data_IF_808441279047
#
_entry.id   IF_808441279047
#
_cell.length_a   1.000
_cell.length_b   1.000
_cell.length_c   1.000
_cell.angle_alpha   90.00
_cell.angle_beta   90.00
_cell.angle_gamma   90.00
#
_symmetry.space_group_name_H-M   'P 1'
#
loop_
_entity.id
_entity.type
_entity.pdbx_description
1 polymer ?
#
# COMPACT_ATOMS: atom_id res chain seq x y z
N UNK A 1 3.64 2.29 32.06
CA UNK A 1 2.32 1.92 31.18
C UNK A 1 1.68 0.67 31.53
N UNK A 2 0.04 0.38 31.16
CA UNK A 2 -0.07 -0.60 31.76
C UNK A 2 0.26 -1.91 31.35
N UNK A 3 -0.12 -3.28 31.65
CA UNK A 3 0.21 -4.21 31.50
C UNK A 3 -0.42 -4.40 29.72
N UNK A 4 -1.69 -4.26 29.61
CA UNK A 4 -2.62 -4.61 28.72
C UNK A 4 -1.81 -3.73 27.36
N UNK A 5 -1.46 -2.46 27.39
CA UNK A 5 -0.94 -1.65 26.34
C UNK A 5 0.26 -2.39 25.87
N UNK A 6 1.35 -3.08 27.04
CA UNK A 6 2.67 -3.74 26.60
C UNK A 6 2.08 -4.94 26.06
N UNK A 7 1.29 -5.91 26.53
CA UNK A 7 1.06 -7.24 25.64
C UNK A 7 0.31 -6.40 24.09
N UNK A 8 -0.46 -5.23 24.05
CA UNK A 8 -1.09 -5.53 22.93
C UNK A 8 -0.11 -4.77 21.76
N UNK A 9 0.80 -4.01 22.04
CA UNK A 9 2.09 -3.49 21.64
C UNK A 9 2.67 -4.85 21.17
N UNK A 10 3.47 -5.55 22.10
CA UNK A 10 4.11 -6.83 21.30
C UNK A 10 3.60 -7.68 20.34
N UNK A 11 2.13 -7.65 20.48
CA UNK A 11 1.24 -8.46 19.47
C UNK A 11 1.38 -7.85 18.22
N UNK A 12 1.58 -6.70 17.90
CA UNK A 12 1.15 -5.14 16.78
C UNK A 12 2.69 -5.02 16.27
N UNK A 13 3.72 -5.40 16.99
CA UNK A 13 4.75 -4.24 16.50
C UNK A 13 5.76 -5.62 16.24
N UNK A 14 6.46 -5.50 15.55
CA UNK A 14 7.92 -6.32 15.10
C UNK A 14 8.81 -6.51 16.24
N UNK A 15 9.19 -8.10 16.97
CA UNK A 15 9.79 -8.13 18.11
C UNK A 15 11.11 -7.51 17.81
N UNK A 16 11.64 -6.42 17.05
CA UNK A 16 13.25 -5.64 17.14
C UNK A 16 12.37 -4.12 17.79
N UNK A 17 11.61 -3.94 16.93
CA UNK A 17 11.08 -2.58 16.99
C UNK A 17 10.18 -2.82 18.83
N UNK A 18 9.61 -3.79 19.25
CA UNK A 18 9.41 -3.97 20.75
C UNK A 18 9.96 -3.72 21.52
N UNK A 19 11.27 -4.36 21.25
CA UNK A 19 12.87 -4.46 22.60
C UNK A 19 13.33 -2.87 22.01
N UNK A 20 13.49 -2.62 20.51
CA UNK A 20 13.83 -1.13 20.49
C UNK A 20 13.08 0.03 21.76
N UNK A 21 11.78 -0.20 21.49
CA UNK A 21 10.31 1.23 22.51
C UNK A 21 10.97 0.62 24.07
N UNK A 22 10.42 -0.46 24.20
CA UNK A 22 10.09 -1.22 25.88
C UNK A 22 11.08 -1.70 26.68
N UNK A 23 12.24 -2.54 26.02
CA UNK A 23 13.39 -2.70 26.33
C UNK A 23 14.40 -2.02 26.32
N UNK A 24 14.23 -0.85 25.57
CA UNK A 24 15.60 0.32 25.36
C UNK A 24 16.92 -0.21 24.43
N UNK A 25 16.81 -1.63 23.73
CA UNK A 25 17.51 -2.60 23.25
C UNK A 25 17.88 -2.10 21.98
N UNK A 26 19.52 -1.67 21.77
CA UNK A 26 19.94 -0.76 20.20
C UNK A 26 20.89 -1.52 19.64
N UNK A 27 19.58 -2.75 18.28
CA UNK A 27 19.89 -3.72 18.16
C UNK A 27 19.76 -3.01 16.66
N UNK A 28 20.70 -3.64 15.59
CA UNK A 28 20.88 -3.07 14.11
C UNK A 28 20.16 -3.97 13.29
N UNK A 29 19.47 -3.85 11.72
CA UNK A 29 19.18 -4.88 11.59
C UNK A 29 20.13 -5.61 10.65
N UNK A 30 20.40 -6.83 10.77
CA UNK A 30 21.48 -7.86 10.26
C UNK A 30 20.76 -8.70 8.97
N UNK A 31 19.81 -8.18 8.25
CA UNK A 31 19.53 -8.82 7.03
C UNK A 31 18.86 -8.50 6.82
N UNK A 32 18.20 -7.67 5.89
CA UNK A 32 16.88 -7.31 5.72
C UNK A 32 15.75 -7.07 6.76
N UNK A 33 15.21 -6.32 6.14
CA UNK A 33 13.77 -5.28 7.10
C UNK A 33 12.20 -6.67 6.58
N UNK A 34 12.63 -7.03 5.91
CA UNK A 34 11.54 -8.20 6.20
C UNK A 34 12.71 -9.64 5.36
N UNK A 35 12.38 -10.55 6.39
CA UNK A 35 12.53 -11.95 6.10
C UNK A 35 11.87 -12.98 4.51
N UNK A 36 12.55 -13.32 4.13
CA UNK A 36 11.70 -14.83 3.21
C UNK A 36 10.89 -15.35 3.91
N UNK A 37 11.18 -15.88 5.08
CA UNK A 37 10.45 -17.30 5.91
C UNK A 37 8.75 -15.80 6.42
N UNK A 38 8.59 -14.66 6.57
CA UNK A 38 7.31 -14.04 6.89
C UNK A 38 6.59 -14.15 5.33
N UNK A 39 6.82 -14.32 4.56
CA UNK A 39 5.94 -14.60 3.10
C UNK A 39 5.42 -15.94 3.21
N UNK A 40 3.98 -15.69 3.37
CA UNK A 40 3.41 -16.87 3.55
C UNK A 40 2.34 -16.90 2.13
N UNK A 41 2.08 -17.82 1.89
CA UNK A 41 1.19 -18.30 0.26
C UNK A 41 0.20 -19.28 1.31
N UNK A 42 -1.09 -18.66 1.17
CA UNK A 42 -2.11 -19.36 1.93
C UNK A 42 -3.15 -19.35 0.62
N UNK A 43 -4.38 -19.51 0.84
CA UNK A 43 -5.79 -19.51 0.23
C UNK A 43 -6.43 -17.96 0.69
N UNK A 44 -6.88 -17.69 -0.43
CA UNK A 44 -7.87 -16.30 0.01
C UNK A 44 -8.78 -16.70 0.91
N UNK A 45 -8.98 -15.90 1.98
CA UNK A 45 -10.29 -15.94 3.44
C UNK A 45 -11.67 -15.70 2.46
N UNK A 46 -12.67 -16.49 3.05
CA UNK A 46 -14.01 -16.63 2.73
C UNK A 46 -14.51 -15.62 3.07
N UNK A 47 -14.34 -14.99 4.09
CA UNK A 47 -14.87 -13.70 4.53
C UNK A 47 -13.95 -12.34 4.43
N UNK A 48 -14.00 -11.27 4.61
CA UNK A 48 -13.58 -9.96 4.62
C UNK A 48 -13.97 -8.91 3.33
N UNK A 49 -13.21 -7.76 3.65
CA UNK A 49 -13.64 -6.93 2.53
C UNK A 49 -12.52 -6.05 1.46
N UNK A 50 -12.83 -6.49 0.36
CA UNK A 50 -11.40 -5.92 -0.24
C UNK A 50 -10.94 -4.19 -0.21
N UNK A 51 -10.13 -3.71 -0.14
CA UNK A 51 -9.40 -2.20 -0.07
C UNK A 51 -8.36 -2.84 -1.52
N UNK A 52 -8.31 -1.13 -2.13
CA UNK A 52 -7.47 -0.87 -2.77
C UNK A 52 -6.29 0.45 -2.33
N UNK A 53 -5.53 0.49 -2.49
CA UNK A 53 -4.67 1.13 -1.81
C UNK A 53 -3.58 1.34 -3.56
N UNK A 54 -3.38 2.91 -3.49
CA UNK A 54 -2.74 3.57 -4.82
C UNK A 54 -1.76 4.11 -4.42
N UNK A 55 -0.42 4.15 -4.79
CA UNK A 55 0.91 4.71 -5.00
C UNK A 55 0.87 5.53 -6.05
N UNK A 56 0.39 6.74 -6.29
CA UNK A 56 0.92 7.39 -8.01
C UNK A 56 2.59 7.64 -8.49
N UNK A 57 2.80 6.95 -8.99
CA UNK A 57 3.82 7.83 -9.68
C UNK A 57 4.07 8.34 -10.83
N UNK A 58 4.73 10.22 -11.02
CA UNK A 58 4.51 10.65 -12.31
C UNK A 58 4.85 9.72 -13.38
N UNK A 59 4.17 9.75 -14.45
CA UNK A 59 4.51 9.63 -15.51
C UNK A 59 4.57 10.58 -16.80
N UNK A 60 6.26 11.18 -17.11
CA UNK A 60 6.41 12.65 -18.46
C UNK A 60 6.65 11.74 -19.62
N UNK A 61 5.44 12.14 -20.19
CA UNK A 61 6.17 11.65 -21.87
C UNK A 61 6.66 12.36 -22.59
N UNK A 62 7.96 12.98 -21.66
CA UNK A 62 8.24 13.80 -22.89
C UNK A 62 9.38 13.10 -23.71
N UNK A 63 9.64 12.93 -24.85
CA UNK A 63 10.94 12.12 -25.36
C UNK A 63 12.24 12.29 -25.55
N UNK A 64 12.85 13.56 -25.01
CA UNK A 64 13.70 13.92 -24.27
C UNK A 64 14.41 12.88 -22.28
N UNK A 65 13.23 12.27 -22.10
CA UNK A 65 13.67 11.99 -20.64
C UNK A 65 13.47 10.50 -20.94
N UNK A 66 13.06 10.17 -21.98
CA UNK A 66 13.03 8.56 -22.06
C UNK A 66 14.48 8.18 -22.49
N UNK A 67 15.01 8.57 -22.67
CA UNK A 67 16.63 8.48 -23.01
C UNK A 67 17.58 8.32 -21.85
N UNK A 68 17.25 9.40 -20.81
CA UNK A 68 18.37 9.77 -20.15
C UNK A 68 18.18 9.34 -18.58
N UNK A 69 16.86 8.45 -18.33
CA UNK A 69 16.67 8.33 -16.65
C UNK A 69 15.38 7.12 -16.67
N UNK A 70 15.21 6.22 -17.87
CA UNK A 70 14.71 5.03 -17.81
C UNK A 70 14.72 4.09 -16.32
N UNK A 71 15.57 4.09 -15.87
CA UNK A 71 16.41 3.37 -14.97
C UNK A 71 15.90 3.74 -13.47
N UNK A 72 15.15 5.21 -13.39
CA UNK A 72 15.04 6.09 -12.42
C UNK A 72 13.53 6.31 -11.96
N UNK A 73 12.96 6.26 -12.88
CA UNK A 73 11.33 6.96 -12.90
C UNK A 73 10.74 5.79 -12.06
N UNK A 74 9.63 6.57 -10.88
CA UNK A 74 9.24 5.27 -9.88
C UNK A 74 7.88 4.75 -11.00
N UNK A 75 7.45 3.90 -10.59
CA UNK A 75 6.25 3.36 -11.00
C UNK A 75 4.90 3.16 -9.98
N UNK A 76 3.87 3.58 -10.88
CA UNK A 76 2.17 3.59 -9.87
C UNK A 76 2.18 2.02 -9.51
N UNK A 77 1.71 2.04 -8.20
CA UNK A 77 1.75 0.86 -7.78
C UNK A 77 0.13 0.79 -7.34
N UNK A 78 -0.53 -0.34 -7.67
CA UNK A 78 -2.04 -0.77 -7.12
C UNK A 78 -2.09 -2.02 -6.53
N UNK A 79 -2.29 -1.30 -4.96
CA UNK A 79 -2.16 -3.02 -4.15
C UNK A 79 -4.11 -3.28 -4.22
N UNK A 80 -3.92 -4.93 -4.19
CA UNK A 80 -5.72 -4.88 -3.95
C UNK A 80 -5.75 -6.09 -3.08
N UNK A 81 -6.05 -5.71 -1.63
CA UNK A 81 -5.58 -6.42 0.08
C UNK A 81 -7.46 -6.57 0.09
N UNK A 82 -7.53 -7.65 0.76
CA UNK A 82 -8.62 -8.24 1.58
C UNK A 82 -8.17 -8.81 3.17
N UNK A 83 -9.05 -8.20 3.23
CA UNK A 83 -8.73 -7.59 5.17
C UNK A 83 -9.90 -8.60 5.56
N UNK A 84 -9.60 -9.15 6.48
CA UNK A 84 -10.79 -10.42 7.33
C UNK A 84 -10.32 -10.55 8.68
N UNK A 85 -10.98 -9.31 9.38
CA UNK A 85 -10.57 -9.32 11.04
C UNK A 85 -9.26 -8.41 10.93
N UNK A 86 -8.36 -9.34 11.65
CA UNK A 86 -6.71 -8.73 12.03
C UNK A 86 -5.94 -9.18 10.79
N UNK A 87 -6.06 -10.27 9.51
CA UNK A 87 -5.44 -10.88 8.38
C UNK A 87 -5.71 -9.94 7.24
N UNK A 88 -4.11 -9.64 6.54
CA UNK A 88 -4.35 -9.18 5.45
C UNK A 88 -3.52 -10.32 4.53
N UNK A 89 -4.71 -10.06 3.43
CA UNK A 89 -4.20 -11.49 1.95
C UNK A 89 -4.34 -10.05 0.82
N UNK A 90 -3.19 -10.46 0.31
CA UNK A 90 -2.36 -9.56 -0.75
C UNK A 90 -3.01 -10.54 -1.71
N UNK A 91 -4.05 -10.03 -2.84
CA UNK A 91 -4.63 -10.83 -3.66
C UNK A 91 -3.45 -10.39 -5.22
N UNK A 92 -3.70 -9.33 -5.51
CA UNK A 92 -2.73 -8.74 -6.33
C UNK A 92 -1.62 -7.48 -6.08
N UNK A 93 -0.67 -7.08 -6.71
CA UNK A 93 -0.61 -6.13 -7.10
C UNK A 93 0.15 -5.47 -8.66
N UNK A 94 -0.47 -4.73 -8.77
CA UNK A 94 -0.53 -4.16 -10.46
C UNK A 94 0.39 -3.28 -10.28
N UNK A 95 1.55 -2.66 -10.80
CA UNK A 95 2.45 -1.97 -10.83
C UNK A 95 3.03 -1.28 -12.30
N UNK A 96 3.25 -0.33 -12.62
CA UNK A 96 3.87 -0.23 -14.05
C UNK A 96 3.85 1.45 -14.20
N UNK A 97 4.06 2.13 -15.09
CA UNK A 97 4.40 3.01 -16.07
C UNK A 97 3.38 3.64 -16.87
N UNK A 98 2.14 4.52 -16.31
CA UNK A 98 0.94 4.86 -17.08
C UNK A 98 0.94 5.98 -16.97
N UNK A 99 0.07 6.56 -17.83
CA UNK A 99 0.04 7.86 -17.76
C UNK A 99 -1.51 8.11 -16.79
N UNK A 100 -1.93 9.23 -16.66
CA UNK A 100 -3.06 10.10 -15.38
C UNK A 100 -4.44 8.86 -16.12
N UNK A 101 -4.59 8.99 -17.17
CA UNK A 101 -6.00 8.41 -17.82
C UNK A 101 -5.77 6.66 -18.04
N UNK A 102 -4.64 6.53 -17.99
CA UNK A 102 -4.32 4.91 -17.94
C UNK A 102 -4.67 4.33 -16.80
N UNK A 103 -3.93 5.44 -15.49
CA UNK A 103 -3.95 5.34 -13.99
C UNK A 103 -5.48 4.67 -13.52
N UNK A 104 -6.48 6.25 -14.29
CA UNK A 104 -7.72 6.07 -13.52
C UNK A 104 -8.29 4.15 -14.14
N UNK A 105 -8.10 4.30 -14.90
CA UNK A 105 -8.68 3.30 -16.06
C UNK A 105 -8.47 1.98 -14.96
N UNK A 106 -6.72 1.98 -14.50
CA UNK A 106 -6.43 0.90 -13.86
C UNK A 106 -6.99 0.70 -12.49
N UNK A 107 -7.09 1.76 -12.02
CA UNK A 107 -8.00 1.94 -10.50
C UNK A 107 -9.39 1.31 -10.46
N UNK A 108 -9.83 1.65 -11.19
CA UNK A 108 -11.45 1.37 -11.41
C UNK A 108 -11.61 -0.12 -11.83
N UNK A 109 -10.79 -0.57 -13.30
CA UNK A 109 -10.57 -2.34 -13.64
C UNK A 109 -10.50 -2.69 -12.23
N UNK A 110 -9.31 -2.55 -11.57
CA UNK A 110 -9.17 -3.53 -9.82
C UNK A 110 -10.31 -3.78 -9.09
N UNK A 111 -10.69 -2.12 -9.06
CA UNK A 111 -11.83 -1.99 -7.96
C UNK A 111 -13.15 -3.37 -8.23
N UNK A 112 -13.68 -3.06 -9.69
CA UNK A 112 -14.72 -3.87 -10.19
C UNK A 112 -14.46 -5.15 -10.24
N UNK A 113 -13.28 -6.12 -10.50
CA UNK A 113 -13.12 -6.90 -10.52
C UNK A 113 -13.13 -7.63 -9.25
N UNK A 114 -12.54 -6.95 -8.00
CA UNK A 114 -13.07 -7.53 -6.78
C UNK A 114 -14.35 -6.70 -5.94
N UNK A 115 -15.12 -6.42 -6.67
CA UNK A 115 -16.55 -5.86 -6.50
C UNK A 115 -16.09 -4.83 -5.15
N UNK A 116 -15.29 -4.15 -4.95
CA UNK A 116 -14.35 -3.02 -3.92
C UNK A 116 -15.34 -1.72 -4.42
N UNK A 117 -15.18 -0.96 -3.43
CA UNK A 117 -15.53 0.69 -3.17
C UNK A 117 -15.18 1.39 -2.62
N UNK A 118 -14.14 0.60 -2.22
CA UNK A 118 -13.41 1.36 -1.16
C UNK A 118 -11.71 1.70 -1.70
N UNK A 119 -11.48 2.71 -2.19
CA UNK A 119 -9.85 3.15 -2.83
C UNK A 119 -9.49 4.49 -1.96
N UNK A 120 -7.83 3.34 -1.49
CA UNK A 120 -7.41 4.74 -0.53
C UNK A 120 -6.39 5.24 -1.80
N UNK A 121 -6.19 6.34 -2.02
CA UNK A 121 -4.51 7.36 -3.07
C UNK A 121 -4.31 8.09 -1.89
N UNK A 122 -2.91 7.66 -2.22
CA UNK A 122 -1.61 8.85 -1.79
C UNK A 122 -1.96 10.02 -2.19
N UNK A 123 -1.99 11.04 -0.92
CA UNK A 123 -2.11 12.46 -0.88
C UNK A 123 -0.61 13.15 -2.18
N UNK A 124 -1.15 14.14 -2.40
CA UNK A 124 0.04 14.73 -3.31
C UNK A 124 -0.64 15.46 -5.12
N UNK A 125 0.03 15.73 -5.59
CA UNK A 125 -0.30 16.88 -6.58
C UNK A 125 -0.76 15.50 -8.05
N UNK A 126 -0.01 14.07 -7.94
CA UNK A 126 -0.79 12.93 -8.73
C UNK A 126 -2.28 12.77 -8.27
N UNK A 127 -2.43 12.37 -7.19
CA UNK A 127 -4.00 12.39 -6.96
C UNK A 127 -4.69 13.06 -7.58
N UNK A 128 -4.12 14.92 -7.12
CA UNK A 128 -5.51 16.02 -7.79
C UNK A 128 -5.60 15.54 -9.34
N UNK A 129 -4.22 15.13 -9.99
CA UNK A 129 -4.61 15.09 -11.92
C UNK A 129 -5.23 13.94 -12.06
N UNK A 130 -5.24 12.35 -10.92
CA UNK A 130 -6.08 11.44 -11.73
C UNK A 130 -7.42 11.57 -11.52
N UNK A 131 -7.79 12.25 -10.23
CA UNK A 131 -8.98 12.04 -9.67
C UNK A 131 -10.26 12.78 -11.09
N UNK A 132 -10.18 13.64 -11.63
CA UNK A 132 -10.89 14.19 -12.70
C UNK A 132 -11.53 12.72 -13.66
N UNK A 133 -10.04 12.14 -14.28
CA UNK A 133 -10.54 10.89 -15.04
C UNK A 133 -10.88 10.20 -14.25
N UNK A 134 -10.30 10.04 -12.97
CA UNK A 134 -11.31 8.84 -12.54
C UNK A 134 -12.71 8.71 -12.14
N UNK A 135 -13.20 10.16 -11.96
CA UNK A 135 -14.84 10.57 -11.68
C UNK A 135 -14.85 10.58 -13.57
N UNK A 136 -14.43 10.33 -14.52
CA UNK A 136 -15.08 10.72 -15.96
C UNK A 136 -15.10 8.65 -16.42
N UNK A 137 -14.56 8.23 -15.90
CA UNK A 137 -14.49 6.65 -15.53
C UNK A 137 -15.76 5.91 -14.60
N UNK A 138 -15.50 6.44 -13.62
CA UNK A 138 -16.34 5.65 -12.81
C UNK A 138 -18.21 6.54 -13.62
N UNK A 139 -18.40 7.39 -14.00
CA UNK A 139 -19.36 8.00 -14.53
C UNK A 139 -19.97 7.18 -15.82
N UNK A 140 -18.92 6.79 -16.54
CA UNK A 140 -18.90 5.53 -17.83
C UNK A 140 -19.33 4.65 -17.46
N UNK A 141 -19.00 3.72 -17.00
CA UNK A 141 -18.80 2.51 -15.93
C UNK A 141 -20.27 2.44 -15.70
N UNK A 142 -20.98 4.06 -14.83
CA UNK A 142 -21.78 3.66 -13.76
C UNK A 142 -21.24 3.13 -12.29
N UNK A 143 -19.78 2.77 -12.29
CA UNK A 143 -19.17 2.54 -11.16
C UNK A 143 -19.03 3.19 -10.04
N UNK A 144 -18.94 3.64 -9.21
CA UNK A 144 -18.70 4.97 -8.30
C UNK A 144 -18.04 4.49 -6.37
N UNK A 145 -16.55 4.63 -6.98
CA UNK A 145 -15.92 4.35 -5.71
C UNK A 145 -15.71 5.69 -4.18
N UNK A 146 -15.62 4.73 -3.19
CA UNK A 146 -14.95 5.71 -2.01
C UNK A 146 -13.97 5.93 -2.23
N UNK A 147 -13.76 7.53 -2.04
CA UNK A 147 -11.97 7.59 -2.39
C UNK A 147 -11.39 8.51 -0.81
N UNK A 148 -10.58 7.49 -0.63
CA UNK A 148 -10.19 7.85 0.64
C UNK A 148 -8.41 8.11 0.51
N UNK A 149 -8.33 9.62 1.06
CA UNK A 149 -6.98 10.22 0.92
C UNK A 149 -5.84 9.12 2.11
N UNK A 150 -4.73 8.54 1.40
CA UNK A 150 -3.67 8.24 2.96
C UNK A 150 -3.09 9.27 2.88
N UNK A 151 -2.38 9.54 3.60
CA UNK A 151 -2.46 10.67 4.22
C UNK A 151 -0.79 9.95 4.92
N UNK A 152 0.61 10.37 4.55
CA UNK A 152 1.55 10.08 4.84
C UNK A 152 2.18 11.28 6.40
N UNK A 153 2.52 10.80 7.41
CA UNK A 153 2.73 12.16 8.50
C UNK A 153 4.23 12.63 8.86
N UNK A 154 4.41 12.68 7.71
CA UNK A 154 6.30 13.36 7.89
C UNK A 154 7.63 12.31 7.50
N UNK A 155 7.27 11.12 8.07
CA UNK A 155 8.06 10.07 8.19
C UNK A 155 8.74 9.53 6.99
N UNK A 156 9.73 9.07 7.11
CA UNK A 156 10.25 8.20 5.74
C UNK A 156 9.96 7.24 5.15
N UNK A 157 9.74 7.07 4.20
CA UNK A 157 8.78 5.92 3.03
C UNK A 157 9.17 4.31 4.08
N UNK A 158 10.77 4.48 4.09
CA UNK A 158 11.00 3.36 5.11
C UNK A 158 10.63 2.78 6.05
N UNK A 159 10.81 4.21 7.04
CA UNK A 159 10.26 3.87 8.30
C UNK A 159 8.76 3.75 8.44
N UNK A 160 7.83 3.97 7.38
CA UNK A 160 6.61 3.65 7.34
C UNK A 160 5.99 2.54 7.12
N UNK A 161 6.80 2.10 6.33
CA UNK A 161 6.63 0.85 5.49
C UNK A 161 7.12 -0.45 6.87
N UNK A 162 8.41 -0.34 7.18
CA UNK A 162 9.08 -1.39 8.09
C UNK A 162 7.73 -1.01 9.71
N UNK A 163 7.69 0.06 9.87
CA UNK A 163 6.29 0.16 10.91
C UNK A 163 5.14 -0.28 10.94
N UNK A 164 4.40 -0.15 9.54
CA UNK A 164 3.20 -0.94 8.77
C UNK A 164 2.88 -2.14 8.91
N UNK A 165 4.27 -2.78 8.41
CA UNK A 165 4.40 -4.01 7.68
C UNK A 165 5.21 -4.88 8.37
N UNK A 166 6.29 -4.41 9.36
CA UNK A 166 7.30 -5.59 10.03
C UNK A 166 6.72 -6.91 10.70
N UNK A 167 5.51 -5.86 12.01
CA UNK A 167 4.86 -6.70 13.03
C UNK A 167 3.81 -7.88 12.38
N UNK A 168 3.25 -7.54 11.66
CA UNK A 168 1.87 -8.12 10.58
C UNK A 168 3.51 -9.36 10.08
N UNK A 169 3.69 -8.94 9.76
CA UNK A 169 5.07 -10.02 8.69
C UNK A 169 5.47 -11.04 9.52
N UNK A 170 6.16 -11.00 10.83
CA UNK A 170 6.13 -11.37 11.49
C UNK A 170 5.50 -12.47 12.45
N UNK A 171 4.21 -12.14 12.60
CA UNK A 171 3.17 -12.62 13.85
C UNK A 171 2.16 -13.39 13.14
N UNK A 172 2.00 -12.87 11.56
CA UNK A 172 0.99 -13.53 10.35
C UNK A 172 0.11 -12.47 10.55
#
# INVERSE_FOLDING_TARGET
LPQEEIEAASKSMSSMSFRQEFEASFETFSGGIFKEEWFKEDEEPEDGNYCIAVDPAGYEDSEKERNLKRSRLDETSIAVVKIDRDRWWVKEIIHGRWNIKETAKKILGAAVRVESNSVGIETGALRNAILPYLEDEMRTENQWLSLVELRHGGKKKIDRITWSLQGRMEHG
#
